data_IF_612489678226
#
_entry.id   IF_612489678226
#
_cell.length_a   1.000
_cell.length_b   1.000
_cell.length_c   1.000
_cell.angle_alpha   90.00
_cell.angle_beta   90.00
_cell.angle_gamma   90.00
#
_symmetry.space_group_name_H-M   'P 1'
#
loop_
_entity.id
_entity.type
_entity.pdbx_description
1 polymer ?
#
# COMPACT_ATOMS: atom_id res chain seq x y z
N UNK A 1 -13.27 6.80 -7.63
CA UNK A 1 -13.42 4.63 -7.43
C UNK A 1 -13.92 4.57 -6.40
N UNK A 2 -14.70 2.83 -6.73
CA UNK A 2 -15.35 2.34 -5.93
C UNK A 2 -14.83 1.50 -5.06
N UNK A 3 -13.26 1.04 -5.04
CA UNK A 3 -12.50 -0.01 -5.06
C UNK A 3 -11.76 0.76 -3.12
N UNK A 4 -11.70 -0.55 -2.12
CA UNK A 4 -10.87 -0.17 -0.84
C UNK A 4 -11.46 0.26 -0.49
N UNK A 5 -11.52 0.75 0.80
CA UNK A 5 -12.38 1.55 2.00
C UNK A 5 -11.69 2.86 2.89
N UNK A 6 -12.77 2.87 3.55
CA UNK A 6 -12.63 4.30 4.45
C UNK A 6 -12.34 5.62 3.50
N UNK A 7 -11.78 6.39 3.64
CA UNK A 7 -11.13 7.37 2.95
C UNK A 7 -10.25 7.21 1.79
N UNK A 8 -10.28 6.13 1.16
CA UNK A 8 -9.37 6.26 -0.49
C UNK A 8 -10.19 6.55 -1.50
N UNK A 9 -11.63 6.98 -1.48
CA UNK A 9 -12.54 7.91 -2.50
C UNK A 9 -11.64 8.95 -2.67
N UNK A 10 -10.86 9.90 -1.24
CA UNK A 10 -10.48 11.17 -1.20
C UNK A 10 -8.94 11.47 -0.99
N UNK A 11 -8.34 9.95 -1.23
CA UNK A 11 -7.02 10.59 -0.98
C UNK A 11 -5.96 10.30 -2.34
N UNK A 12 -5.69 11.09 -2.94
CA UNK A 12 -5.26 11.29 -4.40
C UNK A 12 -4.02 11.18 -4.44
N UNK A 13 -3.48 10.43 -5.39
CA UNK A 13 -2.12 9.88 -5.76
C UNK A 13 -1.90 11.02 -6.89
N UNK A 14 -0.86 12.20 -6.87
CA UNK A 14 -0.46 12.83 -7.78
C UNK A 14 0.19 12.36 -9.20
N UNK A 15 1.15 11.37 -8.94
CA UNK A 15 1.92 10.87 -10.23
C UNK A 15 1.36 9.99 -11.01
N UNK A 16 -0.14 9.76 -10.48
CA UNK A 16 -1.02 8.44 -10.95
C UNK A 16 -2.23 9.21 -11.82
N UNK A 17 -2.22 10.52 -11.14
CA UNK A 17 -3.59 11.33 -11.19
C UNK A 17 -4.88 10.56 -11.15
N UNK A 18 -5.00 9.71 -10.09
CA UNK A 18 -6.28 9.10 -9.30
C UNK A 18 -5.95 9.33 -8.07
N UNK A 19 -7.33 9.25 -7.48
CA UNK A 19 -7.66 8.63 -5.99
C UNK A 19 -6.93 6.85 -6.09
N UNK A 20 -7.10 6.43 -4.87
CA UNK A 20 -6.47 5.68 -4.20
C UNK A 20 -7.74 4.42 -4.34
N UNK A 21 -9.03 4.88 -4.24
CA UNK A 21 -10.22 3.68 -4.81
C UNK A 21 -10.51 3.80 -6.51
N UNK A 22 -9.25 4.59 -6.84
CA UNK A 22 -9.42 4.35 -8.18
C UNK A 22 -8.29 3.40 -8.97
N UNK A 23 -7.75 3.14 -7.94
CA UNK A 23 -6.38 1.88 -8.09
C UNK A 23 -6.88 0.64 -7.95
N UNK A 24 -6.44 -0.46 -8.76
CA UNK A 24 -6.64 -1.37 -8.74
C UNK A 24 -6.21 -2.48 -7.07
N UNK A 25 -6.52 -3.51 -6.49
CA UNK A 25 -5.38 -3.80 -5.90
C UNK A 25 -4.18 -3.97 -5.62
N UNK A 26 -4.01 -4.51 -6.77
CA UNK A 26 -2.32 -4.55 -7.52
C UNK A 26 -1.81 -3.73 -7.24
N UNK A 27 -1.95 -2.58 -7.96
CA UNK A 27 -1.37 -1.20 -7.87
C UNK A 27 -1.56 -0.36 -6.37
N UNK A 28 -2.43 -0.93 -5.87
CA UNK A 28 -2.79 -0.11 -4.09
C UNK A 28 -1.17 -0.94 -3.72
N UNK A 29 -1.29 -2.16 -3.77
CA UNK A 29 -0.51 -3.18 -2.95
C UNK A 29 1.03 -2.97 -3.20
N UNK A 30 0.67 -2.24 -4.19
CA UNK A 30 2.49 -2.54 -4.62
C UNK A 30 3.26 -0.59 -4.17
N UNK A 31 2.23 0.28 -3.87
CA UNK A 31 2.61 1.27 -3.53
C UNK A 31 1.98 2.15 -2.00
N UNK A 32 1.24 1.30 -1.46
CA UNK A 32 0.84 1.52 -0.37
C UNK A 32 1.90 2.06 0.83
N UNK A 33 1.26 2.60 1.74
CA UNK A 33 2.08 3.10 3.38
C UNK A 33 2.34 1.71 3.76
N UNK A 34 1.48 0.41 3.75
CA UNK A 34 1.57 -0.48 4.58
C UNK A 34 2.86 -1.27 4.12
N UNK A 35 2.13 -1.77 2.28
CA UNK A 35 3.49 -2.68 1.92
C UNK A 35 4.82 -1.69 1.99
N UNK A 36 4.87 -0.71 2.35
CA UNK A 36 6.72 0.04 1.81
C UNK A 36 6.57 -0.51 3.71
N UNK A 37 5.64 -0.05 4.94
CA UNK A 37 6.59 -0.70 6.22
C UNK A 37 6.66 -1.65 6.56
N UNK A 38 5.76 -2.79 5.14
CA UNK A 38 6.46 -4.53 5.57
C UNK A 38 7.17 -4.62 5.04
N UNK A 39 7.50 -3.90 4.08
CA UNK A 39 9.15 -3.97 3.36
C UNK A 39 10.51 -3.49 3.95
N UNK A 40 9.97 -2.78 4.78
CA UNK A 40 11.07 -2.05 6.14
C UNK A 40 11.02 -3.49 7.11
N UNK A 41 10.03 -3.72 7.43
CA UNK A 41 10.11 -4.54 8.62
C UNK A 41 10.21 -5.89 8.34
N UNK A 42 9.99 -6.61 7.14
CA UNK A 42 11.05 -7.89 6.55
C UNK A 42 11.80 -8.69 6.95
N UNK A 43 13.31 -7.79 6.65
CA UNK A 43 14.53 -8.52 7.46
C UNK A 43 14.31 -8.35 8.88
N UNK A 44 14.41 -7.67 9.47
CA UNK A 44 13.88 -7.90 11.11
C UNK A 44 12.75 -9.21 11.22
N UNK A 45 12.12 -9.41 10.55
CA UNK A 45 11.51 -11.04 11.00
C UNK A 45 11.92 -11.59 10.37
N UNK A 46 12.89 -11.53 9.21
CA UNK A 46 13.53 -12.72 8.89
C UNK A 46 14.84 -13.06 9.98
N UNK A 47 15.54 -12.25 10.58
CA UNK A 47 16.83 -11.97 11.38
C UNK A 47 15.69 -12.60 12.73
N UNK A 48 14.76 -12.46 12.80
CA UNK A 48 14.08 -13.33 14.81
C UNK A 48 13.39 -14.67 14.02
N UNK A 49 13.22 -15.26 12.77
CA UNK A 49 12.89 -16.63 12.59
C UNK A 49 13.68 -17.53 12.01
N UNK A 50 15.05 -17.11 12.08
CA UNK A 50 16.13 -17.75 11.17
C UNK A 50 17.33 -17.97 12.25
N UNK A 51 16.87 -17.92 13.54
CA UNK A 51 18.01 -18.18 14.87
C UNK A 51 17.10 -18.91 15.77
#
# INVERSE_FOLDING_TARGET
GENGFGYDPVFYVPDLGRTVAELSREQKNAISHRARAVATMRPHLVRLLSG
#
